data_IF_314093081756
#
_entry.id   IF_314093081756
#
_cell.length_a   1.000
_cell.length_b   1.000
_cell.length_c   1.000
_cell.angle_alpha   90.00
_cell.angle_beta   90.00
_cell.angle_gamma   90.00
#
_symmetry.space_group_name_H-M   'P 1'
#
loop_
_entity.id
_entity.type
_entity.pdbx_description
1 polymer ?
#
# COMPACT_ATOMS: atom_id res chain seq x y z
N UNK A 1 63.54 -13.81 -39.79
CA UNK A 1 64.41 -13.91 -38.57
C UNK A 1 65.20 -12.30 -39.32
N UNK A 2 65.84 -11.80 -38.37
CA UNK A 2 66.63 -10.31 -38.25
C UNK A 2 65.73 -9.24 -38.39
N UNK A 3 64.72 -8.38 -37.73
CA UNK A 3 65.41 -7.45 -36.62
C UNK A 3 66.05 -6.18 -36.86
N UNK A 4 65.64 -5.08 -37.31
CA UNK A 4 66.05 -4.27 -35.96
C UNK A 4 67.39 -3.84 -35.79
N UNK A 5 67.20 -1.97 -36.48
CA UNK A 5 68.61 -1.23 -35.64
C UNK A 5 68.17 0.43 -36.13
N UNK A 6 67.55 0.97 -35.98
CA UNK A 6 67.82 2.39 -35.34
C UNK A 6 68.16 3.53 -35.85
N UNK A 7 67.81 4.52 -36.31
CA UNK A 7 68.13 5.44 -35.70
C UNK A 7 68.76 6.97 -36.48
N UNK A 8 67.51 8.17 -35.98
CA UNK A 8 68.02 9.28 -35.84
C UNK A 8 68.21 10.49 -37.32
N UNK A 9 67.40 10.94 -37.75
CA UNK A 9 68.23 12.66 -37.62
C UNK A 9 66.47 12.99 -37.56
N UNK A 10 66.55 14.29 -36.46
CA UNK A 10 65.57 15.19 -36.12
C UNK A 10 65.51 16.63 -36.73
N UNK A 11 64.42 17.69 -36.72
CA UNK A 11 64.53 18.77 -36.93
C UNK A 11 64.04 19.51 -37.67
N UNK A 12 62.80 20.17 -37.89
CA UNK A 12 62.51 20.98 -38.39
C UNK A 12 61.03 21.68 -37.61
N UNK A 13 61.32 22.61 -36.60
CA UNK A 13 59.92 23.05 -35.67
C UNK A 13 59.58 24.37 -36.73
N UNK A 14 58.54 24.42 -36.55
CA UNK A 14 57.49 25.87 -36.17
C UNK A 14 57.05 26.82 -37.20
N UNK A 15 55.80 26.96 -37.52
CA UNK A 15 55.23 28.06 -37.46
C UNK A 15 53.77 27.85 -36.84
N UNK A 16 53.17 29.07 -36.33
CA UNK A 16 52.42 29.32 -35.40
C UNK A 16 50.71 29.62 -36.04
N UNK A 17 49.82 29.18 -35.56
CA UNK A 17 48.18 29.62 -35.43
C UNK A 17 47.86 30.67 -35.98
N UNK A 18 46.97 31.04 -37.27
CA UNK A 18 46.04 32.06 -36.83
C UNK A 18 44.70 31.75 -37.11
N UNK A 19 43.66 32.15 -35.81
CA UNK A 19 42.72 32.81 -35.48
C UNK A 19 41.64 32.02 -36.11
N UNK A 20 41.33 31.36 -35.88
CA UNK A 20 39.31 30.92 -36.21
C UNK A 20 38.95 31.38 -34.81
N UNK A 21 38.09 32.22 -34.56
CA UNK A 21 37.60 33.23 -33.87
C UNK A 21 36.59 32.67 -33.30
N UNK A 22 36.42 32.01 -32.07
CA UNK A 22 35.01 31.81 -30.98
C UNK A 22 34.22 32.22 -30.82
N UNK A 23 32.87 31.83 -31.52
CA UNK A 23 32.01 32.34 -31.35
C UNK A 23 31.18 31.34 -29.83
N UNK A 24 31.45 32.91 -29.02
CA UNK A 24 31.12 32.52 -27.84
C UNK A 24 29.83 31.59 -27.75
N UNK A 25 30.00 30.18 -27.56
CA UNK A 25 29.15 29.06 -27.19
C UNK A 25 28.78 29.93 -25.76
N UNK A 26 27.57 30.69 -25.61
CA UNK A 26 26.79 30.79 -24.18
C UNK A 26 26.15 28.68 -24.19
N UNK A 27 27.00 29.19 -23.42
CA UNK A 27 26.07 27.29 -22.29
C UNK A 27 25.21 27.59 -22.25
N UNK A 28 24.05 27.53 -22.43
CA UNK A 28 22.85 27.70 -21.87
C UNK A 28 23.00 26.49 -20.84
N UNK A 29 23.20 27.00 -19.52
CA UNK A 29 23.09 26.03 -18.47
C UNK A 29 21.50 25.64 -17.85
N UNK A 30 21.15 24.59 -18.59
CA UNK A 30 19.92 24.09 -19.03
C UNK A 30 19.81 23.44 -17.08
N UNK A 31 19.24 23.85 -16.22
CA UNK A 31 18.88 23.57 -14.77
C UNK A 31 19.05 21.55 -15.18
N UNK A 32 19.72 21.21 -14.44
CA UNK A 32 20.09 19.37 -14.75
C UNK A 32 18.78 19.34 -13.69
N UNK A 33 18.02 18.44 -14.92
CA UNK A 33 16.78 17.86 -14.34
C UNK A 33 17.42 17.29 -12.89
N UNK A 34 16.32 17.76 -11.98
CA UNK A 34 16.26 17.20 -10.77
C UNK A 34 15.93 15.67 -11.10
N UNK A 35 16.94 14.49 -11.14
CA UNK A 35 16.11 13.11 -11.54
C UNK A 35 15.73 12.28 -9.82
N UNK A 36 14.29 12.20 -10.18
CA UNK A 36 13.40 11.48 -9.57
C UNK A 36 13.96 10.14 -9.35
N UNK A 37 14.89 9.88 -8.07
CA UNK A 37 15.34 8.68 -7.53
C UNK A 37 14.49 7.90 -6.47
N UNK A 38 14.03 7.28 -6.67
CA UNK A 38 13.10 6.41 -5.75
C UNK A 38 13.77 4.80 -5.38
N UNK A 39 13.49 4.32 -4.22
CA UNK A 39 13.53 3.10 -3.83
C UNK A 39 13.02 2.69 -2.80
N UNK A 40 12.05 1.65 -2.68
CA UNK A 40 11.10 1.36 -1.63
C UNK A 40 11.50 -0.05 -1.12
N UNK A 41 11.73 -0.12 0.63
CA UNK A 41 11.70 -1.37 1.02
C UNK A 41 10.75 -1.98 1.34
N UNK A 42 10.26 -3.17 1.10
CA UNK A 42 9.36 -3.51 1.10
C UNK A 42 8.64 -5.11 1.98
N UNK A 43 8.51 -5.31 3.14
CA UNK A 43 8.64 -5.63 3.91
C UNK A 43 7.62 -6.33 4.59
N UNK A 44 6.85 -7.52 5.55
CA UNK A 44 5.82 -7.80 6.26
C UNK A 44 6.36 -8.47 7.77
N UNK A 45 5.57 -8.46 8.70
CA UNK A 45 5.41 -9.22 10.09
C UNK A 45 5.07 -10.72 9.97
N UNK A 46 5.56 -11.54 10.83
CA UNK A 46 5.24 -12.62 10.59
C UNK A 46 3.52 -12.85 10.90
N UNK A 47 2.99 -13.79 10.32
CA UNK A 47 1.32 -13.87 10.46
C UNK A 47 0.91 -13.89 9.21
N UNK A 48 1.22 -13.25 8.31
CA UNK A 48 0.50 -12.60 6.96
C UNK A 48 0.08 -14.28 6.34
N UNK A 49 -1.64 -14.14 5.97
CA UNK A 49 -1.81 -15.27 4.84
C UNK A 49 -1.44 -15.23 3.20
N UNK A 50 -1.67 -16.55 3.17
CA UNK A 50 -1.78 -16.62 1.76
C UNK A 50 -2.49 -15.39 1.02
N UNK A 51 -3.16 -15.16 0.87
CA UNK A 51 -4.03 -13.71 -0.10
C UNK A 51 -2.84 -12.72 0.13
N UNK A 52 -2.87 -12.40 1.55
CA UNK A 52 -1.53 -11.12 1.40
C UNK A 52 -0.39 -11.45 1.21
N UNK A 53 0.44 -12.71 1.39
CA UNK A 53 1.48 -12.49 0.56
C UNK A 53 1.18 -12.60 -1.15
N UNK A 54 0.37 -13.22 -1.70
CA UNK A 54 0.02 -12.59 -3.58
C UNK A 54 -0.36 -11.39 -3.20
N UNK A 55 -1.18 -10.76 -2.30
CA UNK A 55 -1.16 -9.11 -2.85
C UNK A 55 0.34 -8.05 -2.28
N UNK A 56 1.40 -8.34 -1.69
CA UNK A 56 2.53 -8.08 -1.45
C UNK A 56 3.08 -8.28 -3.08
N UNK A 57 3.13 -9.82 -3.35
CA UNK A 57 3.85 -10.04 -4.23
C UNK A 57 3.28 -9.08 -6.13
N UNK A 58 1.85 -8.89 -6.07
CA UNK A 58 1.29 -7.81 -6.93
C UNK A 58 2.26 -6.54 -6.89
N UNK A 59 2.25 -6.44 -5.91
CA UNK A 59 2.99 -5.07 -5.48
C UNK A 59 4.11 -5.10 -6.13
N UNK A 60 4.71 -6.30 -5.56
CA UNK A 60 6.39 -6.24 -6.23
C UNK A 60 6.49 -6.43 -7.69
N UNK A 61 5.31 -6.93 -8.41
CA UNK A 61 5.68 -6.99 -9.74
C UNK A 61 4.74 -5.62 -10.38
N UNK A 62 4.53 -4.45 -9.59
CA UNK A 62 3.88 -3.62 -10.29
C UNK A 62 5.22 -2.71 -10.26
N UNK A 63 5.66 -2.66 -9.45
CA UNK A 63 6.74 -1.49 -8.60
C UNK A 63 8.15 -2.09 -9.08
N UNK A 64 8.98 -2.08 -10.01
CA UNK A 64 10.13 -2.41 -10.23
C UNK A 64 11.37 -2.18 -9.57
N UNK A 65 11.04 -0.93 -8.43
CA UNK A 65 11.78 -0.04 -7.75
C UNK A 65 11.68 -0.59 -6.50
N UNK A 66 10.73 -1.72 -5.65
CA UNK A 66 10.61 -2.26 -4.96
C UNK A 66 11.98 -3.25 -4.40
N UNK A 67 12.38 -3.03 -3.26
CA UNK A 67 13.51 -4.47 -2.80
C UNK A 67 12.45 -5.06 -1.61
N UNK A 68 11.83 -6.67 -1.83
CA UNK A 68 11.29 -7.22 -0.83
C UNK A 68 12.11 -8.04 0.00
N UNK A 69 12.12 -7.79 1.31
CA UNK A 69 12.39 -8.05 2.50
C UNK A 69 11.96 -9.19 2.72
N UNK A 70 13.14 -9.89 4.16
CA UNK A 70 12.89 -11.18 5.09
C UNK A 70 11.26 -10.23 5.70
N UNK A 71 10.86 -11.11 6.21
CA UNK A 71 9.96 -10.79 7.23
C UNK A 71 10.43 -10.53 8.44
N UNK A 72 10.05 -9.73 9.28
CA UNK A 72 10.10 -8.99 10.59
C UNK A 72 9.92 -9.71 11.83
N UNK A 73 10.90 -10.23 12.54
CA UNK A 73 10.15 -11.01 13.69
C UNK A 73 9.52 -10.74 14.37
N UNK A 74 9.79 -9.42 15.32
CA UNK A 74 8.92 -8.79 16.20
C UNK A 74 7.85 -7.81 15.55
N UNK A 75 6.41 -7.73 15.86
CA UNK A 75 6.18 -6.26 15.63
C UNK A 75 6.04 -5.31 16.40
N UNK A 76 6.46 -5.03 17.43
CA UNK A 76 6.80 -4.11 18.51
C UNK A 76 7.88 -3.19 18.25
N UNK A 77 9.50 -3.75 17.63
CA UNK A 77 10.48 -3.07 16.85
C UNK A 77 10.48 -2.56 15.56
N UNK A 78 9.17 -1.51 15.74
CA UNK A 78 9.13 -1.35 14.26
C UNK A 78 10.35 0.12 13.97
N UNK A 79 11.18 0.22 15.01
CA UNK A 79 12.38 1.26 14.77
C UNK A 79 13.80 0.30 14.17
N UNK A 80 13.44 -0.56 14.06
CA UNK A 80 14.48 -1.67 13.35
C UNK A 80 14.64 -1.05 11.38
N UNK A 81 13.05 -0.57 11.17
CA UNK A 81 12.26 -0.92 9.91
C UNK A 81 13.71 0.72 9.35
N UNK A 82 13.58 1.62 9.86
CA UNK A 82 14.74 3.10 9.46
C UNK A 82 15.86 2.45 9.14
N UNK A 83 16.43 1.85 10.01
CA UNK A 83 18.08 0.71 9.61
C UNK A 83 18.19 -0.04 8.81
N UNK A 84 16.97 -0.61 8.83
CA UNK A 84 17.14 -1.94 7.68
C UNK A 84 16.88 -1.36 6.24
N UNK A 85 15.71 0.07 5.83
CA UNK A 85 15.91 1.06 4.93
C UNK A 85 17.36 0.98 4.68
N UNK A 86 17.83 1.98 5.29
CA UNK A 86 19.39 2.67 5.48
C UNK A 86 20.03 1.37 4.72
N UNK A 87 20.35 0.21 5.05
CA UNK A 87 21.08 -0.90 5.19
C UNK A 87 20.69 -1.02 3.34
N UNK A 88 19.35 -0.91 3.55
CA UNK A 88 19.11 -1.51 1.64
C UNK A 88 19.13 0.01 0.93
N UNK A 89 19.83 0.94 1.55
CA UNK A 89 19.79 2.42 0.88
C UNK A 89 18.37 2.29 -0.01
N UNK A 90 16.94 2.48 0.76
CA UNK A 90 15.98 2.42 0.47
C UNK A 90 15.16 4.06 1.13
N UNK A 91 14.61 5.19 0.41
CA UNK A 91 14.28 6.17 0.89
C UNK A 91 12.85 6.10 1.04
N UNK A 92 11.92 4.97 0.89
CA UNK A 92 10.53 4.50 1.41
C UNK A 92 10.34 3.31 2.17
N UNK A 93 9.59 3.34 2.82
CA UNK A 93 9.64 1.62 3.39
C UNK A 93 7.65 1.56 3.30
N UNK A 94 7.50 0.09 2.96
CA UNK A 94 5.80 -0.29 2.95
C UNK A 94 6.00 -1.77 3.59
N UNK A 95 5.54 -1.22 4.93
CA UNK A 95 5.46 -2.72 5.98
C UNK A 95 4.15 -2.52 6.31
N UNK A 96 4.25 -4.52 6.00
CA UNK A 96 2.77 -5.01 5.97
C UNK A 96 2.83 -5.69 7.43
N UNK A 97 1.99 -5.29 8.47
CA UNK A 97 1.95 -5.64 9.47
C UNK A 97 0.42 -6.54 9.49
N UNK A 98 0.57 -7.79 9.65
CA UNK A 98 -0.55 -8.50 9.85
C UNK A 98 -1.32 -8.79 11.52
N UNK A 99 -2.09 -8.87 11.79
CA UNK A 99 -2.60 -9.07 13.30
C UNK A 99 -3.74 -10.45 13.25
N UNK A 100 -3.81 -11.21 14.30
CA UNK A 100 -4.75 -12.42 13.86
C UNK A 100 -4.99 -13.31 12.69
N UNK A 101 -3.71 -13.05 11.99
CA UNK A 101 -4.10 -13.98 10.62
C UNK A 101 -5.35 -13.12 9.80
N UNK A 102 -5.88 -12.39 10.38
CA UNK A 102 -7.12 -11.47 9.49
C UNK A 102 -6.89 -10.12 8.97
N UNK A 103 -6.85 -9.22 9.70
CA UNK A 103 -6.28 -7.69 9.99
C UNK A 103 -5.37 -7.87 8.91
N UNK A 104 -5.08 -7.03 8.19
CA UNK A 104 -3.90 -6.42 7.39
C UNK A 104 -3.53 -4.74 8.00
N UNK A 105 -2.44 -4.40 8.55
CA UNK A 105 -2.47 -2.77 8.21
C UNK A 105 -1.41 -2.78 7.32
N UNK A 106 -1.52 -1.94 6.71
CA UNK A 106 0.15 -1.08 6.13
C UNK A 106 0.41 -0.12 6.76
N UNK A 107 1.99 0.08 6.90
CA UNK A 107 2.80 1.25 6.87
C UNK A 107 3.30 1.89 5.32
N UNK A 108 3.29 3.02 5.35
CA UNK A 108 3.87 3.95 4.06
C UNK A 108 4.33 5.31 4.49
N UNK A 109 6.13 4.66 5.00
CA UNK A 109 6.90 6.02 5.55
C UNK A 109 7.71 6.22 4.28
N UNK A 110 8.15 7.75 4.96
CA UNK A 110 9.80 7.88 4.21
C UNK A 110 10.63 7.84 5.26
N UNK A 111 11.99 7.17 4.86
CA UNK A 111 13.01 7.00 5.39
C UNK A 111 14.38 7.79 5.51
N UNK A 112 14.87 8.02 6.01
CA UNK A 112 14.74 7.49 7.82
C UNK A 112 14.06 8.56 8.44
N UNK A 113 13.91 9.80 8.18
CA UNK A 113 13.13 10.98 8.85
C UNK A 113 11.62 10.86 8.86
N UNK A 114 10.94 10.33 8.67
CA UNK A 114 9.30 10.83 8.34
C UNK A 114 9.03 11.15 7.14
N UNK A 115 7.86 11.55 7.64
CA UNK A 115 6.86 10.91 7.55
C UNK A 115 6.12 9.35 7.72
N UNK A 116 5.60 8.86 8.72
CA UNK A 116 4.58 7.17 8.21
C UNK A 116 3.55 7.47 8.81
N UNK A 117 2.91 6.86 7.81
CA UNK A 117 1.38 6.59 7.74
C UNK A 117 0.77 5.75 7.89
N UNK A 118 -0.24 5.40 9.04
CA UNK A 118 -0.67 3.66 8.95
C UNK A 118 -1.56 3.64 8.92
N UNK A 119 -2.09 3.00 7.96
CA UNK A 119 -3.05 2.44 7.07
C UNK A 119 -4.04 1.19 7.39
N UNK A 120 -5.24 1.63 7.70
CA UNK A 120 -5.94 -0.11 7.41
C UNK A 120 -5.89 -0.69 5.97
N UNK A 121 -5.38 -1.99 5.34
CA UNK A 121 -6.15 -2.53 4.30
C UNK A 121 -7.33 -3.39 4.49
N UNK A 122 -8.44 -3.22 3.58
CA UNK A 122 -9.59 -3.77 3.38
C UNK A 122 -9.91 -4.09 2.00
N UNK A 123 -10.51 -5.27 1.98
CA UNK A 123 -11.15 -5.72 0.23
C UNK A 123 -10.00 -5.98 -0.20
N UNK A 124 -8.95 -6.51 -0.28
CA UNK A 124 -8.05 -7.25 -0.96
C UNK A 124 -8.55 -7.84 -2.35
N UNK A 125 -8.32 -7.53 -3.12
CA UNK A 125 -8.25 -8.49 -4.49
C UNK A 125 -7.51 -8.82 -5.30
N UNK A 126 -7.02 -9.74 -5.16
CA UNK A 126 -5.58 -9.86 -6.18
C UNK A 126 -5.28 -10.36 -7.57
N UNK A 127 -4.29 -9.79 -7.94
CA UNK A 127 -4.62 -10.40 -9.68
C UNK A 127 -5.04 -11.80 -10.55
N UNK A 128 -4.86 -12.20 -9.32
CA UNK A 128 -5.32 -13.82 -9.40
C UNK A 128 -6.83 -13.98 -9.99
N UNK A 129 -7.63 -12.72 -9.84
CA UNK A 129 -9.30 -12.89 -9.24
C UNK A 129 -9.63 -13.10 -10.76
N UNK A 130 -10.20 -14.04 -11.29
CA UNK A 130 -11.10 -14.42 -12.46
C UNK A 130 -11.79 -12.99 -13.03
N UNK A 131 -12.28 -12.24 -12.51
CA UNK A 131 -12.74 -10.79 -12.99
C UNK A 131 -12.32 -9.82 -13.52
N UNK A 132 -10.87 -10.11 -12.99
CA UNK A 132 -9.73 -9.16 -13.47
C UNK A 132 -9.03 -9.65 -15.04
N UNK A 133 -9.28 -9.00 -15.92
CA UNK A 133 -9.09 -9.65 -17.42
C UNK A 133 -8.21 -9.07 -17.84
N UNK A 134 -7.51 -7.89 -17.50
CA UNK A 134 -6.39 -6.82 -17.68
C UNK A 134 -5.08 -7.71 -17.41
N UNK A 135 -3.85 -6.96 -18.38
CA UNK A 135 -2.67 -7.58 -17.78
C UNK A 135 -2.06 -6.04 -18.62
N UNK A 136 -0.59 -6.20 -17.87
CA UNK A 136 0.22 -4.83 -18.12
C UNK A 136 1.44 -5.20 -18.03
N UNK A 137 2.34 -4.79 -18.78
CA UNK A 137 4.33 -5.14 -18.73
C UNK A 137 4.48 -5.09 -17.16
N UNK A 138 4.98 -6.16 -16.89
CA UNK A 138 6.17 -6.23 -15.98
C UNK A 138 7.13 -5.15 -15.77
N UNK A 139 7.16 -4.07 -14.71
CA UNK A 139 8.39 -3.26 -14.90
C UNK A 139 7.74 -1.61 -15.51
N UNK A 140 6.43 -2.06 -16.45
CA UNK A 140 5.45 -0.78 -17.18
C UNK A 140 6.35 0.26 -16.62
N UNK A 141 6.11 1.99 -16.49
CA UNK A 141 5.93 3.23 -15.67
C UNK A 141 4.75 3.50 -15.48
N UNK A 142 4.01 3.03 -14.44
CA UNK A 142 2.62 3.31 -15.26
C UNK A 142 1.91 5.07 -14.44
N UNK A 143 1.16 5.19 -15.00
CA UNK A 143 0.53 6.87 -14.27
C UNK A 143 -0.21 6.39 -13.04
N UNK A 144 0.23 7.42 -12.15
CA UNK A 144 -0.62 7.68 -10.90
C UNK A 144 -1.68 8.74 -11.64
N UNK A 145 -2.68 8.43 -10.92
CA UNK A 145 -4.55 9.40 -11.09
C UNK A 145 -4.87 9.06 -9.49
N UNK A 146 -4.56 10.75 -9.25
CA UNK A 146 -5.32 11.21 -8.16
C UNK A 146 -6.50 11.77 -8.23
N UNK A 147 -7.67 11.25 -7.14
CA UNK A 147 -8.64 12.30 -7.37
C UNK A 147 -8.53 13.36 -6.28
N UNK A 148 -9.37 14.56 -6.62
CA UNK A 148 -9.07 15.62 -6.48
C UNK A 148 -9.47 16.17 -4.99
N UNK A 149 -10.34 15.29 -4.79
CA UNK A 149 -10.29 15.15 -2.89
C UNK A 149 -9.11 15.26 -2.03
N UNK A 150 -7.95 14.16 -2.87
CA UNK A 150 -6.58 14.47 -1.76
C UNK A 150 -6.01 16.04 -1.54
N UNK A 151 -6.73 16.77 -2.68
CA UNK A 151 -5.95 17.79 -2.71
C UNK A 151 -6.93 19.09 -1.62
N UNK A 152 -8.11 18.59 -1.02
CA UNK A 152 -9.24 19.46 -0.26
C UNK A 152 -8.19 19.15 1.41
N UNK A 153 -8.02 18.17 1.76
CA UNK A 153 -7.39 17.65 2.85
C UNK A 153 -6.13 17.40 2.89
N UNK A 154 -5.59 18.11 4.20
CA UNK A 154 -4.32 18.33 4.67
C UNK A 154 -3.39 16.91 4.70
N UNK A 155 -3.76 16.19 5.15
CA UNK A 155 -3.45 14.59 5.46
C UNK A 155 -3.87 13.88 4.21
N UNK A 156 -4.99 14.40 3.07
CA UNK A 156 -5.05 14.05 1.71
C UNK A 156 -4.11 14.44 0.84
N UNK A 157 -3.47 15.34 1.43
CA UNK A 157 -1.95 15.93 -0.03
C UNK A 157 -0.87 15.27 1.08
N UNK A 158 -0.48 14.77 1.66
CA UNK A 158 0.15 14.38 2.66
C UNK A 158 0.31 12.84 2.09
N UNK A 159 -0.82 12.30 1.92
CA UNK A 159 -0.91 11.05 1.77
C UNK A 159 -0.43 10.98 -0.06
N UNK A 160 -0.73 11.62 -1.27
CA UNK A 160 -0.74 12.07 -2.24
C UNK A 160 0.64 12.15 -2.70
N UNK A 161 1.21 12.96 -1.63
CA UNK A 161 2.83 12.97 -1.81
C UNK A 161 3.77 11.60 -1.39
N UNK A 162 3.28 11.55 -0.53
CA UNK A 162 3.94 9.99 0.14
C UNK A 162 3.86 9.05 -1.00
N UNK A 163 2.54 8.74 -1.29
CA UNK A 163 2.02 7.87 -2.59
C UNK A 163 2.43 7.96 -3.76
N UNK A 164 2.84 9.18 -4.25
CA UNK A 164 3.25 9.20 -5.73
C UNK A 164 4.80 8.75 -5.25
N UNK A 165 5.62 8.93 -4.07
CA UNK A 165 6.97 8.65 -4.44
C UNK A 165 7.29 7.13 -3.99
N UNK A 166 5.84 6.42 -3.73
CA UNK A 166 6.17 5.08 -3.14
C UNK A 166 5.63 4.59 -4.57
N UNK A 167 4.19 4.60 -5.14
CA UNK A 167 3.96 4.34 -6.31
C UNK A 167 4.57 4.59 -7.69
N UNK A 168 5.27 5.97 -7.92
CA UNK A 168 5.81 6.40 -8.84
C UNK A 168 7.14 5.24 -8.91
N UNK A 169 7.35 5.07 -10.42
CA UNK A 169 8.25 4.06 -10.55
C UNK A 169 9.16 5.35 -11.78
N UNK A 170 10.38 5.68 -10.95
CA UNK A 170 11.48 6.11 -11.47
C UNK A 170 12.13 5.73 -12.80
N UNK A 171 12.26 6.60 -13.76
CA UNK A 171 12.72 6.37 -15.13
C UNK A 171 14.24 5.64 -14.84
N UNK A 172 15.30 6.07 -13.63
CA UNK A 172 16.11 5.15 -13.41
C UNK A 172 16.09 3.49 -13.39
N UNK A 173 15.11 3.18 -12.70
CA UNK A 173 14.74 1.79 -12.10
C UNK A 173 15.33 0.74 -12.97
N UNK A 174 16.07 0.00 -12.26
CA UNK A 174 16.80 -0.69 -13.37
C UNK A 174 16.43 -1.81 -13.78
N UNK A 175 14.85 -1.90 -13.41
CA UNK A 175 14.02 -2.92 -14.02
C UNK A 175 12.47 -2.23 -14.41
N UNK A 176 12.65 -1.26 -14.79
CA UNK A 176 11.86 -0.17 -15.56
C UNK A 176 12.08 -0.49 -16.86
N UNK A 177 10.65 -0.55 -17.58
CA UNK A 177 10.51 -0.48 -19.09
C UNK A 177 10.01 1.06 -19.76
N UNK A 178 10.24 1.19 -20.85
CA UNK A 178 10.34 2.64 -21.31
C UNK A 178 8.68 2.94 -21.70
N UNK A 179 7.64 1.68 -21.87
CA UNK A 179 5.95 1.82 -22.12
C UNK A 179 5.42 2.39 -20.33
N UNK A 180 4.44 3.15 -21.30
CA UNK A 180 3.34 3.16 -19.73
C UNK A 180 2.07 2.63 -20.97
N UNK A 181 1.62 1.43 -19.80
CA UNK A 181 0.84 0.32 -20.12
C UNK A 181 -0.30 0.13 -19.18
N UNK A 182 -0.22 0.92 -17.99
CA UNK A 182 -0.82 0.84 -17.04
C UNK A 182 -1.39 2.26 -16.41
N UNK A 183 -2.43 2.37 -15.45
CA UNK A 183 -2.74 3.34 -14.19
C UNK A 183 -3.22 3.11 -13.37
N UNK A 184 -2.13 3.42 -11.90
CA UNK A 184 -2.98 3.23 -10.77
C UNK A 184 -3.78 4.64 -10.31
N UNK A 185 -4.72 4.22 -9.77
CA UNK A 185 -6.03 4.93 -9.85
C UNK A 185 -5.89 4.93 -7.88
N UNK A 186 -6.23 6.50 -7.45
CA UNK A 186 -6.27 6.36 -6.04
C UNK A 186 -7.50 7.55 -5.90
N UNK A 187 -8.87 6.86 -5.17
CA UNK A 187 -9.94 7.44 -5.28
C UNK A 187 -10.92 7.98 -3.96
N UNK A 188 -10.63 9.03 -3.13
CA UNK A 188 -11.61 9.32 -1.99
C UNK A 188 -12.86 8.79 -2.13
N UNK A 189 -13.74 7.78 -1.30
CA UNK A 189 -15.12 8.10 -1.04
C UNK A 189 -15.27 7.06 0.27
N UNK A 190 -16.08 8.25 1.15
CA UNK A 190 -16.26 7.72 2.40
C UNK A 190 -14.90 7.78 3.08
N UNK A 191 -13.87 8.66 3.35
CA UNK A 191 -13.00 8.86 4.13
C UNK A 191 -12.05 7.56 3.54
N UNK A 192 -12.41 6.90 3.01
CA UNK A 192 -11.12 5.57 2.47
C UNK A 192 -10.80 5.77 0.86
N UNK A 193 -9.48 5.42 1.02
CA UNK A 193 -8.93 5.44 0.00
C UNK A 193 -9.06 4.10 -0.91
N UNK A 194 -9.48 4.55 -2.32
CA UNK A 194 -9.78 2.94 -3.04
C UNK A 194 -8.63 3.43 -4.39
N UNK A 195 -7.76 1.66 -4.11
CA UNK A 195 -7.02 1.76 -5.03
C UNK A 195 -7.15 0.73 -6.07
N UNK A 196 -7.48 1.02 -7.74
CA UNK A 196 -7.21 0.20 -8.88
C UNK A 196 -6.01 0.42 -9.73
N UNK A 197 -6.45 -1.07 -10.74
CA UNK A 197 -4.83 -0.51 -11.76
C UNK A 197 -5.52 -1.33 -12.79
N UNK A 198 -5.66 0.08 -14.07
CA UNK A 198 -6.29 -0.71 -14.89
C UNK A 198 -5.13 -0.26 -16.43
N UNK A 199 -5.42 -1.46 -16.99
CA UNK A 199 -5.06 -1.69 -18.94
C UNK A 199 -5.08 -0.52 -19.67
N UNK A 200 -3.98 0.49 -19.94
CA UNK A 200 -4.59 1.12 -21.09
C UNK A 200 -4.40 0.04 -22.47
N UNK A 201 -5.65 0.42 -23.20
CA UNK A 201 -6.02 0.04 -24.28
C UNK A 201 -6.38 0.96 -25.52
N UNK A 202 -4.90 1.02 -26.74
CA UNK A 202 -5.61 1.84 -27.16
C UNK A 202 -6.04 1.67 -28.39
N UNK A 203 -6.09 -0.14 -28.57
CA UNK A 203 -6.82 -0.27 -29.83
C UNK A 203 -8.07 -1.18 -29.47
N UNK A 204 -9.65 -1.24 -29.89
CA UNK A 204 -10.19 -2.10 -29.27
C UNK A 204 -10.19 -3.36 -30.06
N UNK A 205 -10.18 -5.03 -29.28
CA UNK A 205 -9.85 -5.89 -30.12
C UNK A 205 -10.75 -6.64 -31.23
N UNK A 206 -11.88 -5.79 -30.58
CA UNK A 206 -13.19 -5.40 -31.75
C UNK A 206 -13.48 -5.20 -33.15
N UNK A 207 -12.71 -4.33 -33.01
CA UNK A 207 -12.23 -3.11 -33.86
C UNK A 207 -11.25 -2.62 -34.60
N UNK A 208 -10.58 -3.60 -35.26
CA UNK A 208 -8.86 -3.06 -35.56
C UNK A 208 -8.32 -2.21 -36.61
N UNK A 209 -9.61 -2.00 -37.21
CA UNK A 209 -9.60 -0.69 -38.29
C UNK A 209 -10.21 0.21 -37.87
N UNK A 210 -10.65 0.76 -36.91
CA UNK A 210 -11.32 1.82 -36.26
C UNK A 210 -10.69 3.01 -35.53
N UNK A 211 -11.00 4.20 -35.44
CA UNK A 211 -9.96 5.06 -34.63
C UNK A 211 -9.62 4.66 -33.79
N UNK A 212 -8.69 5.34 -33.04
CA UNK A 212 -7.64 4.65 -31.67
C UNK A 212 -8.84 5.28 -30.79
N UNK A 213 -9.37 3.90 -30.05
CA UNK A 213 -10.16 4.64 -29.18
C UNK A 213 -9.70 4.47 -27.52
N UNK A 214 -8.95 4.89 -26.93
CA UNK A 214 -8.49 4.76 -25.25
C UNK A 214 -9.73 3.97 -24.42
N UNK A 215 -9.53 2.28 -23.93
CA UNK A 215 -10.19 2.18 -23.49
C UNK A 215 -9.37 1.12 -21.77
N UNK A 216 -9.79 1.05 -21.06
CA UNK A 216 -9.68 0.80 -19.77
C UNK A 216 -9.92 -0.31 -19.21
N UNK A 217 -9.38 -1.73 -19.22
CA UNK A 217 -9.64 -2.55 -18.52
C UNK A 217 -8.93 -3.14 -17.19
N UNK A 218 -9.32 -3.26 -16.09
CA UNK A 218 -9.17 -3.89 -15.07
C UNK A 218 -8.15 -5.10 -14.92
N UNK A 219 -7.00 -4.93 -14.19
CA UNK A 219 -5.71 -5.95 -14.03
C UNK A 219 -6.03 -6.28 -12.40
N UNK A 220 -5.97 -5.18 -11.67
CA UNK A 220 -5.61 -5.50 -10.15
C UNK A 220 -4.20 -4.94 -9.64
N UNK A 221 -4.24 -5.24 -8.35
CA UNK A 221 -4.87 -6.01 -7.39
C UNK A 221 -5.85 -4.74 -7.22
N UNK A 222 -6.63 -5.00 -6.86
CA UNK A 222 -7.97 -3.78 -5.27
C UNK A 222 -7.84 -4.07 -4.36
N UNK A 223 -7.76 -2.55 -3.97
CA UNK A 223 -7.77 -2.62 -2.34
C UNK A 223 -8.27 -1.59 -1.75
N UNK A 224 -9.22 -1.14 -0.71
CA UNK A 224 -9.47 -0.14 0.40
C UNK A 224 -8.44 0.12 1.27
N UNK A 225 -7.68 1.50 1.42
CA UNK A 225 -6.78 2.05 2.62
C UNK A 225 -7.93 3.07 3.85
N UNK A 226 -8.02 2.67 4.84
CA UNK A 226 -8.39 3.85 5.72
C UNK A 226 -7.32 4.34 6.53
N UNK A 227 -7.17 5.34 6.40
CA UNK A 227 -6.09 6.26 7.29
C UNK A 227 -6.86 5.90 8.85
N UNK A 228 -5.84 5.55 9.63
CA UNK A 228 -5.42 5.42 10.66
C UNK A 228 -5.17 6.75 11.43
N UNK A 229 -3.37 6.67 11.45
CA UNK A 229 -2.71 7.81 12.14
C UNK A 229 -1.72 8.18 11.46
N UNK A 230 -1.36 9.62 11.36
CA UNK A 230 0.21 9.73 10.77
C UNK A 230 0.92 10.18 11.71
N UNK A 231 2.63 10.05 11.75
CA UNK A 231 3.34 10.11 12.59
C UNK A 231 4.20 11.04 11.79
N UNK A 232 4.65 11.69 12.51
CA UNK A 232 5.74 12.70 12.25
C UNK A 232 7.54 11.93 11.50
N UNK A 233 7.67 10.96 12.16
CA UNK A 233 8.83 10.40 12.32
C UNK A 233 8.38 9.26 11.27
N UNK A 234 9.39 8.05 10.93
CA UNK A 234 9.33 6.57 10.21
C UNK A 234 9.19 6.19 11.60
N UNK A 235 7.85 5.49 11.53
CA UNK A 235 7.50 4.37 12.51
C UNK A 235 7.90 4.82 14.13
N UNK A 236 7.70 5.89 13.90
CA UNK A 236 7.48 6.65 15.36
C UNK A 236 7.13 8.19 15.21
N UNK A 237 7.33 9.10 16.66
CA UNK A 237 7.07 10.69 16.46
C UNK A 237 6.17 10.61 16.98
N UNK A 238 5.34 11.84 17.31
CA UNK A 238 4.62 12.42 17.55
C UNK A 238 3.05 12.51 16.46
N UNK A 239 1.86 11.71 17.01
CA UNK A 239 0.70 11.61 16.18
C UNK A 239 0.57 13.50 15.37
N UNK A 240 0.53 13.38 14.61
CA UNK A 240 0.13 14.90 13.57
C UNK A 240 -1.30 14.36 13.52
N UNK A 241 -1.80 13.33 13.03
CA UNK A 241 -3.35 13.05 12.50
C UNK A 241 -3.73 12.02 13.19
N UNK A 242 -4.92 12.05 13.67
CA UNK A 242 -5.56 10.68 14.15
C UNK A 242 -7.31 10.70 13.39
N UNK A 243 -7.56 9.45 12.57
CA UNK A 243 -8.80 9.63 11.95
C UNK A 243 -9.84 9.04 12.88
N UNK A 244 -10.66 10.04 13.63
CA UNK A 244 -11.64 9.65 14.75
C UNK A 244 -12.70 8.92 13.89
N UNK A 245 -13.14 8.46 12.57
CA UNK A 245 -14.13 7.85 12.01
C UNK A 245 -13.63 6.12 12.16
N UNK A 246 -12.07 6.26 12.47
CA UNK A 246 -11.17 4.37 12.17
C UNK A 246 -11.81 3.79 13.36
N UNK A 247 -12.67 2.52 13.27
CA UNK A 247 -13.03 1.86 13.98
C UNK A 247 -11.91 0.23 14.29
N UNK A 248 -11.59 -0.02 15.16
CA UNK A 248 -10.48 -0.86 14.65
C UNK A 248 -11.56 -2.51 14.44
N UNK A 249 -10.95 -3.09 13.50
CA UNK A 249 -11.56 -4.98 13.83
C UNK A 249 -11.96 -5.44 15.14
N UNK A 250 -11.06 -5.34 15.62
CA UNK A 250 -10.90 -5.83 16.98
C UNK A 250 -11.87 -5.59 18.11
N UNK A 251 -12.09 -3.93 17.67
CA UNK A 251 -13.28 -3.29 18.81
C UNK A 251 -14.40 -3.65 17.88
N UNK A 252 -14.71 -3.63 16.78
CA UNK A 252 -16.23 -4.30 16.07
C UNK A 252 -16.16 -5.36 16.51
N UNK A 253 -15.38 -6.37 16.36
CA UNK A 253 -15.35 -7.95 17.26
C UNK A 253 -16.17 -7.99 18.63
N UNK A 254 -15.63 -7.20 19.45
CA UNK A 254 -15.45 -7.10 21.01
C UNK A 254 -16.94 -6.59 20.99
N UNK A 255 -17.68 -5.62 20.72
CA UNK A 255 -18.74 -4.84 20.36
C UNK A 255 -19.75 -6.12 20.22
N UNK A 256 -19.76 -6.50 18.85
CA UNK A 256 -20.34 -8.25 18.45
C UNK A 256 -20.16 -9.28 19.75
N UNK A 257 -19.43 -9.19 19.82
CA UNK A 257 -19.57 -10.45 21.28
C UNK A 257 -20.06 -9.98 22.82
N UNK A 258 -20.07 -8.61 23.10
CA UNK A 258 -20.75 -8.31 23.88
C UNK A 258 -22.14 -8.01 23.87
N UNK A 259 -22.78 -7.51 22.64
CA UNK A 259 -24.34 -7.40 22.06
C UNK A 259 -24.49 -9.07 22.32
N UNK A 260 -23.86 -9.82 21.34
CA UNK A 260 -24.62 -11.55 22.23
C UNK A 260 -24.34 -11.81 23.20
N UNK A 261 -23.67 -11.47 24.20
CA UNK A 261 -23.14 -11.66 25.66
C UNK A 261 -24.76 -11.08 26.47
N UNK A 262 -25.07 -10.03 25.90
CA UNK A 262 -25.91 -9.03 26.77
C UNK A 262 -27.53 -9.73 26.39
N UNK A 263 -27.22 -10.22 25.10
CA UNK A 263 -28.72 -11.22 24.38
C UNK A 263 -28.75 -12.63 25.30
N UNK A 264 -27.91 -12.99 25.44
CA UNK A 264 -28.01 -14.48 25.74
C UNK A 264 -27.86 -14.04 27.77
N UNK A 265 -27.76 -12.88 28.35
CA UNK A 265 -28.30 -12.60 30.11
C UNK A 265 -29.61 -11.99 29.84
N UNK A 266 -30.10 -11.38 28.67
CA UNK A 266 -31.46 -10.80 28.95
C UNK A 266 -32.60 -12.58 28.67
N UNK A 267 -31.99 -13.71 27.81
CA UNK A 267 -32.50 -15.07 27.91
C UNK A 267 -32.33 -15.40 29.37
N UNK A 268 -31.40 -15.36 29.75
CA UNK A 268 -30.85 -16.49 30.84
C UNK A 268 -32.05 -15.64 31.98
N UNK A 269 -32.29 -14.34 32.27
CA UNK A 269 -33.20 -13.48 33.43
C UNK A 269 -34.29 -13.97 33.12
N UNK A 270 -34.65 -13.65 31.75
CA UNK A 270 -36.70 -14.18 31.20
C UNK A 270 -36.56 -15.44 31.78
N UNK A 271 -35.88 -16.55 31.46
CA UNK A 271 -36.11 -18.21 31.83
C UNK A 271 -36.31 -18.46 33.85
N UNK A 272 -35.29 -17.39 33.82
CA UNK A 272 -35.21 -17.24 35.75
C UNK A 272 -36.49 -16.32 36.53
N UNK A 273 -37.01 -15.76 35.74
CA UNK A 273 -37.75 -14.77 35.97
C UNK A 273 -39.39 -15.75 35.56
N UNK A 274 -39.70 -16.55 34.64
CA UNK A 274 -40.36 -17.36 34.09
C UNK A 274 -40.72 -18.51 35.09
N UNK A 275 -39.83 -19.07 35.50
CA UNK A 275 -39.42 -19.77 36.78
C UNK A 275 -39.77 -19.85 38.24
N UNK A 276 -39.23 -18.45 38.77
CA UNK A 276 -40.27 -17.66 39.64
C UNK A 276 -41.51 -17.57 39.37
N UNK A 277 -41.77 -16.95 38.35
CA UNK A 277 -43.61 -16.92 38.21
C UNK A 277 -44.02 -18.11 38.38
N UNK A 278 -43.20 -18.88 38.12
CA UNK A 278 -44.77 -20.48 37.48
C UNK A 278 -44.51 -21.02 39.19
N UNK A 279 -43.67 -20.82 40.19
CA UNK A 279 -43.16 -20.93 41.68
C UNK A 279 -44.30 -20.23 42.19
N UNK A 280 -44.28 -18.92 42.29
CA UNK A 280 -45.69 -18.34 42.17
C UNK A 280 -46.79 -18.49 42.05
N UNK A 281 -47.20 -18.92 40.91
CA UNK A 281 -48.60 -19.22 40.29
C UNK A 281 -48.86 -20.97 41.44
N UNK A 282 -47.65 -21.56 41.94
CA UNK A 282 -48.31 -22.62 42.42
C UNK A 282 -49.48 -21.97 43.67
N UNK A 283 -50.58 -22.73 43.45
CA UNK A 283 -51.73 -22.32 44.39
C UNK A 283 -51.70 -23.53 45.21
N UNK A 284 -51.92 -23.41 46.47
CA UNK A 284 -51.66 -24.72 47.66
C UNK A 284 -52.52 -25.41 47.01
N UNK A 285 -52.67 -26.54 47.51
CA UNK A 285 -53.96 -27.77 47.02
C UNK A 285 -55.38 -27.55 47.98
N UNK A 286 -56.20 -27.38 47.25
CA UNK A 286 -57.53 -27.27 48.21
C UNK A 286 -57.47 -28.43 49.33
N UNK A 287 -58.13 -27.89 50.42
CA UNK A 287 -58.77 -28.59 52.02
C UNK A 287 -59.90 -29.94 51.36
N UNK A 288 -59.82 -29.56 50.69
CA UNK A 288 -60.97 -30.74 49.98
C UNK A 288 -60.52 -31.55 48.59
N UNK A 289 -59.31 -31.75 48.55
CA UNK A 289 -59.07 -32.45 47.40
C UNK A 289 -59.03 -33.87 48.20
N UNK A 290 -58.91 -34.54 47.16
CA UNK A 290 -58.97 -35.97 47.55
C UNK A 290 -57.89 -36.88 48.04
N UNK A 291 -56.25 -36.02 47.80
CA UNK A 291 -55.03 -36.21 48.19
C UNK A 291 -54.92 -35.99 49.43
N UNK A 292 -55.72 -35.32 50.53
CA UNK A 292 -55.67 -34.73 51.35
C UNK A 292 -56.86 -35.47 52.29
N UNK A 293 -57.95 -35.60 51.20
CA UNK A 293 -58.82 -36.24 52.51
C UNK A 293 -59.47 -37.95 52.41
N UNK A 294 -58.46 -38.14 51.83
CA UNK A 294 -58.13 -39.59 51.58
C UNK A 294 -56.99 -40.14 51.46
N UNK A 295 -55.79 -39.28 52.38
CA UNK A 295 -54.82 -39.88 52.78
C UNK A 295 -54.96 -40.69 54.14
#
# INVERSE_FOLDING_TARGET
MSSVLKAQKANAKGKRKADEMDVDDVEVVLPKKKKNKQRVLMLSSRGITHRMRHFMNDLEVLLPHVKKDAKLDSKSQLHLLPELADLNNCNNTLYFEARRHEDLYMWAAKTPNGPSIKLHVQNVHTMDELKMTGNCLKGSRGLLSFDKAFDETEWGKLTKEVFTHIFGVPSSARKAKPFIDHILTFSILDDKIWFRNFQIMEKDPSQPNGPPQTTLVEIGPRFVLTPIRIFEGAFGGATVFSNPEFISPSAVRSAIRKEQGTKYGERKDAQEDSAIRKELRKRDEDELAVSQVFA
#
